data_IF_751302984110
#
_entry.id   IF_751302984110
#
_cell.length_a   1.000
_cell.length_b   1.000
_cell.length_c   1.000
_cell.angle_alpha   90.00
_cell.angle_beta   90.00
_cell.angle_gamma   90.00
#
_symmetry.space_group_name_H-M   'P 1'
#
loop_
_entity.id
_entity.type
_entity.pdbx_description
1 polymer ?
#
# COMPACT_ATOMS: atom_id res chain seq x y z
N UNK A 1 -3.66 6.74 19.28
CA UNK A 1 -3.04 7.31 17.73
C UNK A 1 -2.33 6.06 16.96
N UNK A 2 -0.76 6.55 17.76
CA UNK A 2 0.17 5.24 17.44
C UNK A 2 -0.54 3.59 17.29
N UNK A 3 -1.60 3.12 18.49
CA UNK A 3 -1.30 1.96 17.88
C UNK A 3 -2.51 1.30 17.05
N UNK A 4 -3.38 2.44 16.75
CA UNK A 4 -4.40 2.71 15.49
C UNK A 4 -3.71 2.33 14.24
N UNK A 5 -2.51 3.08 14.34
CA UNK A 5 -1.63 2.74 12.97
C UNK A 5 -0.71 1.77 13.20
N UNK A 6 -0.22 1.12 14.35
CA UNK A 6 -0.07 -0.55 14.08
C UNK A 6 -0.91 -1.28 13.86
N UNK A 7 -2.20 -1.05 14.58
CA UNK A 7 -3.05 -1.88 13.74
C UNK A 7 -3.41 -2.22 12.43
N UNK A 8 -3.46 -0.94 11.94
CA UNK A 8 -3.53 -0.45 10.23
C UNK A 8 -2.66 -1.33 9.41
N UNK A 9 -1.17 -1.07 9.63
CA UNK A 9 -0.43 -1.59 9.13
C UNK A 9 0.00 -2.98 9.22
N UNK A 10 -0.56 -3.41 10.49
CA UNK A 10 -0.58 -5.09 10.76
C UNK A 10 -1.75 -5.48 9.86
N UNK A 11 -2.72 -4.80 9.61
CA UNK A 11 -3.97 -5.31 9.06
C UNK A 11 -3.97 -5.55 7.70
N UNK A 12 -3.08 -4.69 7.18
CA UNK A 12 -2.41 -4.49 5.93
C UNK A 12 -1.95 -5.93 5.35
N UNK A 13 -0.93 -6.10 6.28
CA UNK A 13 0.34 -7.11 6.18
C UNK A 13 -0.42 -8.53 6.40
N UNK A 14 -1.48 -8.92 7.21
CA UNK A 14 -2.16 -9.76 6.88
C UNK A 14 -3.30 -9.79 5.92
N UNK A 15 -3.53 -9.05 5.23
CA UNK A 15 -4.38 -8.82 3.79
C UNK A 15 -3.54 -9.20 2.77
N UNK A 16 -2.36 -8.56 2.59
CA UNK A 16 -1.17 -9.31 1.80
C UNK A 16 -0.73 -10.68 1.87
N UNK A 17 -0.73 -10.92 3.13
CA UNK A 17 -0.72 -12.62 3.76
C UNK A 17 -1.41 -13.38 2.84
N UNK A 18 -2.88 -13.62 3.22
CA UNK A 18 -3.65 -14.09 2.40
C UNK A 18 -3.66 -14.00 1.21
N UNK A 19 -3.21 -12.79 0.34
CA UNK A 19 -2.94 -13.25 -0.79
C UNK A 19 -1.99 -13.51 -2.01
N UNK A 20 -1.03 -13.72 -0.82
CA UNK A 20 -0.14 -14.76 -0.81
C UNK A 20 -0.50 -16.20 -1.02
N UNK A 21 -1.01 -16.72 -0.11
CA UNK A 21 -1.84 -18.14 1.04
C UNK A 21 -2.63 -18.39 -0.53
N UNK A 22 -3.62 -17.39 -1.08
CA UNK A 22 -4.39 -18.12 -2.36
C UNK A 22 -3.77 -17.88 -3.64
N UNK A 23 -2.31 -17.33 -3.63
CA UNK A 23 -1.87 -17.44 -5.04
C UNK A 23 -1.99 -15.85 -5.76
N UNK A 24 -2.54 -14.67 -4.89
CA UNK A 24 -3.11 -13.96 -6.17
C UNK A 24 -1.84 -12.89 -5.98
N UNK A 25 -0.54 -12.91 -4.93
CA UNK A 25 0.37 -12.89 -4.61
C UNK A 25 1.83 -13.34 -5.02
N UNK A 26 2.53 -13.15 -5.26
CA UNK A 26 3.98 -13.87 -5.42
C UNK A 26 4.47 -14.16 -4.33
N UNK A 27 4.60 -15.77 -4.10
CA UNK A 27 4.99 -16.88 -2.66
C UNK A 27 6.45 -15.87 -1.98
N UNK A 28 7.26 -15.24 -2.65
CA UNK A 28 8.02 -14.58 -2.30
C UNK A 28 7.75 -13.07 -1.07
N UNK A 29 6.52 -12.48 -1.89
CA UNK A 29 6.17 -11.07 -1.11
C UNK A 29 6.73 -10.91 -0.01
N UNK A 30 7.54 -10.02 0.34
CA UNK A 30 7.54 -9.13 1.79
C UNK A 30 5.98 -8.52 2.40
N UNK A 31 5.39 -9.14 2.93
CA UNK A 31 4.10 -8.42 3.21
C UNK A 31 4.23 -7.22 4.22
N UNK A 32 4.99 -7.07 4.90
CA UNK A 32 5.06 -5.85 6.01
C UNK A 32 5.92 -4.81 4.92
N UNK A 33 6.67 -5.18 4.00
CA UNK A 33 7.21 -4.00 2.96
C UNK A 33 6.11 -3.70 2.37
N UNK A 34 5.02 -4.57 1.64
CA UNK A 34 3.78 -4.07 0.96
C UNK A 34 3.14 -3.27 1.58
N UNK A 35 2.55 -3.77 2.93
CA UNK A 35 2.08 -2.94 4.02
C UNK A 35 2.36 -1.31 4.15
N UNK A 36 3.62 -1.44 4.11
CA UNK A 36 4.29 -0.50 4.15
C UNK A 36 4.68 0.96 3.31
N UNK A 37 4.54 -0.08 2.28
CA UNK A 37 4.54 0.73 0.94
C UNK A 37 3.01 1.19 0.50
N UNK A 38 1.72 0.45 0.28
CA UNK A 38 0.64 0.86 0.72
C UNK A 38 0.22 2.02 1.45
N UNK A 39 0.51 2.02 2.42
CA UNK A 39 0.22 2.88 3.75
C UNK A 39 1.28 4.64 3.42
N UNK A 40 2.16 4.51 3.10
CA UNK A 40 3.18 5.87 2.66
C UNK A 40 2.20 5.91 0.89
N UNK A 41 1.75 5.44 0.22
CA UNK A 41 0.81 6.05 -0.59
C UNK A 41 -0.56 6.96 -0.30
N UNK A 42 -0.88 6.18 0.87
CA UNK A 42 -2.18 7.21 1.56
C UNK A 42 -1.39 8.11 2.29
N UNK A 43 -0.63 8.55 2.83
CA UNK A 43 0.28 9.29 4.06
C UNK A 43 0.46 10.72 2.56
N UNK A 44 1.36 10.18 1.63
CA UNK A 44 1.87 11.05 0.13
C UNK A 44 0.41 11.70 -0.26
N UNK A 45 -0.74 10.62 -0.76
CA UNK A 45 -1.91 11.21 -0.99
C UNK A 45 -2.32 12.50 -0.40
N UNK A 46 -2.54 12.03 0.69
CA UNK A 46 -3.27 13.10 2.21
C UNK A 46 -2.66 14.63 2.19
N UNK A 47 -0.93 14.28 2.21
CA UNK A 47 0.06 15.24 1.94
C UNK A 47 -0.03 16.83 0.98
N UNK A 48 -0.05 15.68 -0.63
CA UNK A 48 -0.32 16.49 -1.40
C UNK A 48 -1.44 17.19 -1.74
N UNK A 49 -2.51 16.25 -1.58
CA UNK A 49 -4.06 16.70 -1.95
C UNK A 49 -4.29 18.05 -0.82
N UNK A 50 -4.12 17.69 0.39
CA UNK A 50 -5.08 18.38 1.47
C UNK A 50 -3.53 19.49 2.01
N UNK A 51 -2.55 19.37 2.16
CA UNK A 51 -1.57 20.45 2.59
C UNK A 51 -1.23 21.01 1.22
N UNK A 52 -0.77 20.57 -0.01
CA UNK A 52 -0.35 21.25 -0.75
C UNK A 52 -1.41 21.59 -2.06
N UNK A 53 -2.35 21.04 -1.72
CA UNK A 53 -3.82 21.25 -2.87
C UNK A 53 -3.24 20.54 -4.37
N UNK A 54 -2.42 19.87 -4.27
CA UNK A 54 -1.83 19.26 -6.25
C UNK A 54 -3.43 18.52 -6.83
N UNK A 55 -3.63 19.46 -7.32
CA UNK A 55 -4.84 18.75 -8.52
C UNK A 55 -4.70 17.53 -9.33
N UNK A 56 -2.99 16.93 -9.07
CA UNK A 56 -2.82 15.50 -9.75
C UNK A 56 -2.44 14.84 -8.57
N UNK A 57 -2.06 14.92 -7.21
CA UNK A 57 -2.43 13.82 -6.47
C UNK A 57 -3.29 12.69 -6.73
N UNK A 58 -4.11 12.77 -6.79
CA UNK A 58 -5.37 11.20 -6.47
C UNK A 58 -4.36 10.83 -7.88
N UNK A 59 -4.45 11.23 -9.17
CA UNK A 59 -3.42 10.14 -10.40
C UNK A 59 -2.11 9.85 -10.30
N UNK A 60 -1.45 10.70 -9.38
CA UNK A 60 0.16 10.07 -8.36
C UNK A 60 -0.30 9.05 -7.84
N UNK A 61 -1.17 9.22 -6.62
CA UNK A 61 -1.27 8.00 -5.51
C UNK A 61 -1.82 6.33 -6.45
N UNK A 62 -2.57 6.82 -7.32
CA UNK A 62 -3.31 5.87 -8.17
C UNK A 62 -1.70 5.11 -9.46
N UNK A 63 -0.94 5.70 -9.66
CA UNK A 63 -0.09 5.01 -10.49
C UNK A 63 1.01 4.64 -9.72
N UNK A 64 1.00 4.82 -8.13
CA UNK A 64 1.94 4.34 -6.95
C UNK A 64 1.89 2.99 -6.27
N UNK A 65 0.35 2.83 -6.87
CA UNK A 65 -0.82 1.87 -6.02
C UNK A 65 -1.12 0.91 -7.23
N UNK A 66 -1.10 0.93 -8.72
CA UNK A 66 -0.86 0.65 -9.61
C UNK A 66 0.73 -0.25 -10.04
N UNK A 67 1.43 -0.10 -9.79
CA UNK A 67 3.10 0.17 -9.83
C UNK A 67 3.16 -1.16 -8.42
N UNK A 68 2.63 -1.07 -7.00
CA UNK A 68 2.87 -2.23 -6.13
C UNK A 68 2.00 -2.92 -6.22
N UNK A 69 0.86 -3.09 -6.92
CA UNK A 69 0.34 -4.39 -7.10
C UNK A 69 0.95 -4.92 -8.10
N UNK A 70 0.83 -4.22 -9.46
CA UNK A 70 2.15 -4.90 -10.47
C UNK A 70 3.46 -5.49 -10.00
N UNK A 71 4.03 -5.06 -9.16
CA UNK A 71 5.23 -5.85 -8.28
C UNK A 71 4.97 -6.79 -7.77
N UNK A 72 4.06 -7.12 -6.79
CA UNK A 72 3.36 -8.18 -6.77
C UNK A 72 2.39 -8.75 -6.91
N UNK A 73 2.37 -9.28 -7.97
CA UNK A 73 1.87 -10.15 -9.04
C UNK A 73 2.57 -11.32 -9.59
N UNK A 74 2.12 -12.70 -9.39
CA UNK A 74 2.67 -13.34 -9.73
C UNK A 74 3.84 -13.68 -11.66
N UNK A 75 4.76 -13.83 -11.61
CA UNK A 75 5.11 -14.02 -13.15
C UNK A 75 4.39 -14.79 -13.76
#
# INVERSE_FOLDING_TARGET
>A
LVEYQREWLHGLARAAALAVEEGHFRADLDTEQFAYEFYSIILAFHHSSRLLRDARSEERAQRQFERLIADSLPA
#
